data_IF_904572354660
#
_entry.id   IF_904572354660
#
_cell.length_a   1.000
_cell.length_b   1.000
_cell.length_c   1.000
_cell.angle_alpha   90.00
_cell.angle_beta   90.00
_cell.angle_gamma   90.00
#
_symmetry.space_group_name_H-M   'P 1'
#
loop_
_entity.id
_entity.type
_entity.pdbx_description
1 polymer ?
#
# COMPACT_ATOMS: atom_id res chain seq x y z
N UNK A 1 -0.62 11.55 12.19
CA UNK A 1 -1.29 10.61 11.33
C UNK A 1 -1.93 11.48 9.94
N UNK A 2 -2.19 12.58 9.82
CA UNK A 2 -3.00 13.00 8.66
C UNK A 2 -1.56 12.87 7.71
N UNK A 3 -0.39 13.08 7.55
CA UNK A 3 0.47 13.33 6.26
C UNK A 3 0.81 11.63 6.23
N UNK A 4 1.11 10.20 6.80
CA UNK A 4 0.90 9.19 6.60
C UNK A 4 -0.76 8.91 5.60
N UNK A 5 -1.44 9.14 6.24
CA UNK A 5 -2.80 8.96 5.50
C UNK A 5 -2.60 9.65 4.23
N UNK A 6 -2.35 10.82 4.22
CA UNK A 6 -2.59 11.73 2.24
C UNK A 6 -1.40 10.22 1.73
N UNK A 7 -0.24 10.32 1.84
CA UNK A 7 0.77 9.92 1.19
C UNK A 7 0.19 8.05 0.85
N UNK A 8 0.32 7.63 1.50
CA UNK A 8 -0.23 6.22 1.81
C UNK A 8 -1.30 6.08 0.60
N UNK A 9 -2.34 6.98 0.05
CA UNK A 9 -3.29 7.58 -1.20
C UNK A 9 -3.00 8.11 -2.12
N UNK A 10 -1.31 8.17 -2.27
CA UNK A 10 -0.87 9.08 -3.67
C UNK A 10 -0.83 8.13 -4.39
N UNK A 11 -1.43 8.15 -5.64
CA UNK A 11 -1.40 7.28 -6.62
C UNK A 11 -1.56 8.64 -7.70
N UNK A 12 -1.48 9.89 -7.52
CA UNK A 12 -1.79 10.29 -8.50
C UNK A 12 -1.05 10.42 -9.58
N UNK A 13 0.43 10.23 -9.57
CA UNK A 13 1.38 10.09 -10.51
C UNK A 13 1.43 9.42 -11.74
N UNK A 14 0.45 7.88 -11.62
CA UNK A 14 0.48 7.01 -12.47
C UNK A 14 -0.83 7.41 -13.28
N UNK A 15 -1.56 8.27 -12.70
CA UNK A 15 -2.51 8.54 -13.99
C UNK A 15 -1.91 8.77 -15.59
N UNK A 16 -0.66 9.58 -15.94
CA UNK A 16 -0.61 9.57 -17.03
C UNK A 16 -0.06 7.92 -17.67
N UNK A 17 0.52 7.40 -16.89
CA UNK A 17 0.83 6.07 -17.44
C UNK A 17 -0.15 4.92 -17.73
N UNK A 18 -1.63 5.29 -16.94
CA UNK A 18 -2.92 4.47 -17.33
C UNK A 18 -3.46 5.22 -18.18
N UNK A 19 -3.44 6.42 -18.97
CA UNK A 19 -3.94 6.95 -20.17
C UNK A 19 -3.32 6.25 -21.02
N UNK A 20 -1.86 6.29 -21.21
CA UNK A 20 -1.09 5.60 -22.29
C UNK A 20 -1.18 4.15 -22.70
N UNK A 21 -1.68 3.46 -21.49
CA UNK A 21 -2.18 2.33 -21.05
C UNK A 21 -3.24 1.56 -22.16
N UNK A 22 -4.33 2.43 -21.47
CA UNK A 22 -6.00 2.54 -21.61
C UNK A 22 -6.04 2.63 -23.31
N UNK A 23 -6.65 1.29 -24.10
CA UNK A 23 -7.06 1.53 -25.85
C UNK A 23 -7.97 2.14 -25.71
N UNK A 24 -8.32 3.39 -26.35
CA UNK A 24 -9.20 4.32 -26.27
C UNK A 24 -10.16 5.07 -25.09
N UNK A 25 -8.84 5.88 -24.56
CA UNK A 25 -8.80 6.50 -23.31
C UNK A 25 -10.12 7.76 -23.16
N UNK A 26 -11.18 7.11 -23.28
CA UNK A 26 -12.72 8.02 -22.85
C UNK A 26 -12.33 8.43 -21.31
N UNK A 27 -12.72 10.01 -20.83
CA UNK A 27 -12.51 10.43 -19.64
C UNK A 27 -13.72 9.70 -18.75
N UNK A 28 -14.56 9.16 -19.26
CA UNK A 28 -15.39 8.25 -18.17
C UNK A 28 -15.14 6.88 -17.61
N UNK A 29 -14.34 6.51 -18.45
CA UNK A 29 -13.81 5.09 -18.68
C UNK A 29 -12.17 5.18 -17.57
N UNK A 30 -11.40 6.45 -18.12
CA UNK A 30 -10.33 6.37 -16.90
C UNK A 30 -11.01 6.94 -15.44
N UNK A 31 -11.78 7.68 -15.15
CA UNK A 31 -12.55 7.42 -14.18
C UNK A 31 -13.01 6.71 -13.40
N UNK A 32 -13.79 5.62 -14.14
CA UNK A 32 -14.34 4.85 -13.37
C UNK A 32 -12.96 3.54 -12.99
N UNK A 33 -11.84 4.05 -14.04
CA UNK A 33 -10.89 2.85 -13.54
C UNK A 33 -10.15 3.51 -11.81
N UNK A 34 -10.19 4.88 -12.12
CA UNK A 34 -9.51 5.66 -11.03
C UNK A 34 -10.05 4.98 -9.38
N UNK A 35 -11.65 5.34 -9.28
CA UNK A 35 -12.49 5.02 -8.73
C UNK A 35 -12.47 3.64 -8.14
N UNK A 36 -12.44 2.37 -8.98
CA UNK A 36 -12.39 1.18 -8.83
C UNK A 36 -10.54 1.18 -8.00
N UNK A 37 -9.67 1.65 -8.23
CA UNK A 37 -8.59 1.42 -7.76
C UNK A 37 -8.41 2.01 -6.60
N UNK A 38 -8.98 3.24 -6.34
CA UNK A 38 -8.99 3.82 -4.39
C UNK A 38 -9.92 3.17 -3.93
N UNK A 39 -11.22 2.31 -4.46
CA UNK A 39 -11.55 1.52 -3.95
C UNK A 39 -10.93 0.38 -3.20
N UNK A 40 -10.15 -0.36 -4.14
CA UNK A 40 -9.39 -1.53 -3.55
C UNK A 40 -8.18 -1.05 -3.05
N UNK A 41 -7.86 0.03 -2.55
CA UNK A 41 -7.00 0.22 -2.21
C UNK A 41 -7.06 0.60 -0.90
N UNK A 42 -8.03 1.15 -0.16
CA UNK A 42 -9.11 1.51 0.41
C UNK A 42 -9.41 0.52 1.21
N UNK A 43 -9.35 -0.71 0.82
CA UNK A 43 -10.15 -2.09 0.81
C UNK A 43 -8.86 -3.03 1.70
N UNK A 44 -7.67 -2.62 1.43
CA UNK A 44 -6.74 -3.38 1.61
C UNK A 44 -5.83 -2.67 2.59
N UNK A 45 -5.87 -1.26 2.96
CA UNK A 45 -5.53 -0.88 4.40
C UNK A 45 -6.51 -1.03 5.25
N UNK A 46 -8.07 -1.19 5.09
CA UNK A 46 -8.94 -1.34 6.18
C UNK A 46 -8.56 -2.65 6.44
N UNK A 47 -8.27 -3.50 5.72
CA UNK A 47 -8.03 -5.06 5.91
C UNK A 47 -7.19 -4.82 6.89
N UNK A 48 -5.65 -4.45 6.56
CA UNK A 48 -4.42 -4.49 7.58
C UNK A 48 -4.51 -3.94 8.49
N UNK A 49 -5.32 -2.73 8.49
CA UNK A 49 -5.98 -1.79 9.77
C UNK A 49 -6.93 -2.91 10.93
N UNK A 50 -7.51 -3.73 10.05
CA UNK A 50 -8.44 -4.35 11.41
C UNK A 50 -7.79 -5.82 11.83
N UNK A 51 -6.88 -6.28 10.77
CA UNK A 51 -5.75 -7.63 10.90
C UNK A 51 -4.62 -6.91 12.35
N UNK A 52 -4.25 -5.62 11.73
CA UNK A 52 -3.09 -5.19 13.13
C UNK A 52 -3.98 -4.93 14.61
N UNK A 53 -5.07 -4.51 14.61
CA UNK A 53 -6.13 -3.94 15.82
C UNK A 53 -6.15 -5.72 16.19
N UNK A 54 -6.56 -6.45 15.34
CA UNK A 54 -7.04 -7.44 16.04
C UNK A 54 -5.36 -8.60 16.54
N UNK A 55 -4.29 -8.31 16.24
CA UNK A 55 -3.21 -8.91 16.53
C UNK A 55 -2.59 -8.22 17.99
N UNK A 56 -2.85 -6.80 17.85
CA UNK A 56 -2.22 -6.19 19.22
C UNK A 56 -2.85 -5.60 20.09
N UNK A 57 -4.08 -5.23 19.81
CA UNK A 57 -5.31 -4.58 20.40
C UNK A 57 -4.56 -3.13 20.57
N UNK A 58 -4.59 -3.10 21.89
CA UNK A 58 -4.63 -1.42 21.99
C UNK A 58 -3.01 -0.86 22.06
N UNK A 59 -2.01 -2.02 22.09
CA UNK A 59 -0.59 -1.54 22.15
C UNK A 59 0.14 -1.80 20.83
N UNK A 60 -0.42 -0.97 19.49
CA UNK A 60 0.56 -1.08 18.39
C UNK A 60 1.42 0.00 18.57
N UNK A 61 2.64 -0.94 17.56
CA UNK A 61 3.72 -0.20 17.65
C UNK A 61 3.39 0.63 16.43
N UNK A 62 4.15 1.60 16.08
CA UNK A 62 4.27 2.42 15.06
C UNK A 62 5.24 1.77 13.91
N UNK A 63 6.03 0.68 14.17
CA UNK A 63 6.57 -0.15 12.97
C UNK A 63 6.17 -1.65 13.34
N UNK A 64 4.80 -2.02 12.92
CA UNK A 64 4.24 -3.23 12.94
C UNK A 64 5.22 -4.33 13.10
N UNK A 65 6.35 -4.51 12.34
CA UNK A 65 7.09 -5.35 11.94
C UNK A 65 8.10 -5.89 13.36
N UNK A 66 7.97 -4.58 14.03
CA UNK A 66 9.31 -4.62 15.39
C UNK A 66 8.09 -5.14 16.06
N UNK A 67 6.87 -5.18 16.26
CA UNK A 67 5.75 -6.04 17.22
C UNK A 67 5.82 -7.10 17.46
N UNK A 68 6.01 -8.19 16.30
CA UNK A 68 6.19 -9.52 16.72
C UNK A 68 7.03 -9.95 16.85
N UNK A 69 7.04 -11.08 17.61
CA UNK A 69 8.19 -11.92 18.36
C UNK A 69 9.59 -12.26 16.68
N UNK A 70 10.53 -12.69 17.58
CA UNK A 70 11.45 -12.95 15.93
C UNK A 70 11.91 -14.30 16.22
N UNK A 71 10.32 -15.10 14.65
CA UNK A 71 10.06 -16.22 14.31
C UNK A 71 10.78 -15.90 12.69
N UNK A 72 11.01 -17.38 12.60
CA UNK A 72 11.38 -17.53 10.93
C UNK A 72 10.79 -17.29 10.09
N UNK A 73 9.46 -16.65 9.95
CA UNK A 73 8.27 -16.03 9.08
C UNK A 73 8.38 -14.77 9.22
N UNK A 74 8.45 -14.00 9.70
CA UNK A 74 9.19 -12.62 10.37
C UNK A 74 10.57 -12.20 9.66
N UNK A 75 11.25 -13.08 10.23
CA UNK A 75 12.76 -12.88 9.32
C UNK A 75 12.81 -12.71 7.91
N UNK A 76 11.80 -13.79 7.79
CA UNK A 76 11.68 -14.03 6.41
C UNK A 76 10.95 -12.64 5.51
N UNK A 77 9.61 -11.89 5.62
CA UNK A 77 9.03 -10.97 5.86
C UNK A 77 10.32 -9.66 5.63
N UNK A 78 10.45 -9.61 6.86
CA UNK A 78 11.63 -8.36 7.23
C UNK A 78 12.86 -8.93 5.93
N UNK A 79 13.32 -9.48 5.55
CA UNK A 79 14.34 -9.84 4.35
C UNK A 79 13.60 -9.03 2.77
N UNK A 80 12.38 -10.05 2.67
CA UNK A 80 11.68 -9.14 1.34
C UNK A 80 11.30 -7.76 1.92
N UNK A 81 10.65 -7.23 2.25
CA UNK A 81 10.70 -6.14 2.64
C UNK A 81 12.28 -5.08 2.32
N UNK A 82 13.12 -5.44 2.73
CA UNK A 82 13.97 -4.90 2.23
C UNK A 82 14.86 -4.79 1.22
N UNK A 83 14.70 -6.80 0.56
CA UNK A 83 15.23 -6.55 -0.79
C UNK A 83 13.90 -5.73 -1.62
N UNK A 84 12.88 -5.60 -1.17
CA UNK A 84 11.59 -4.59 -2.17
C UNK A 84 12.15 -3.27 -2.10
N UNK A 85 12.90 -2.85 -0.64
CA UNK A 85 12.87 -1.47 -0.73
C UNK A 85 14.53 -1.34 -1.98
N UNK A 86 15.31 -1.89 -1.59
CA UNK A 86 16.75 -1.87 -2.44
C UNK A 86 16.14 -2.00 -3.53
N UNK A 87 15.00 -2.96 -4.33
CA UNK A 87 14.94 -2.58 -5.99
C UNK A 87 13.98 -1.37 -6.38
N UNK A 88 13.04 -0.95 -5.41
CA UNK A 88 12.30 0.27 -5.54
C UNK A 88 13.33 1.26 -5.05
N UNK A 89 13.92 1.85 -4.75
CA UNK A 89 14.39 2.99 -4.84
C UNK A 89 15.52 3.16 -6.16
N UNK A 90 15.87 2.47 -6.88
CA UNK A 90 16.66 2.89 -8.06
C UNK A 90 15.47 3.04 -9.24
N UNK A 91 14.48 2.71 -8.98
CA UNK A 91 13.46 2.52 -10.10
C UNK A 91 12.28 3.33 -9.48
N UNK A 92 12.52 4.30 -8.72
CA UNK A 92 11.38 5.35 -8.58
C UNK A 92 12.11 6.96 -8.55
#
# INVERSE_FOLDING_TARGET
ALPVFIFAFTCQQNIFSICNEVKNSTRGRIDRIIVAAYLIAGLSFCFAAVLGYWTFGNEIPSDVLKGYPETYLVAATRLLYCLLALFSYPLQ
#
